data_IF_343027061134
#
_entry.id   IF_343027061134
#
_cell.length_a   1.000
_cell.length_b   1.000
_cell.length_c   1.000
_cell.angle_alpha   90.00
_cell.angle_beta   90.00
_cell.angle_gamma   90.00
#
_symmetry.space_group_name_H-M   'P 1'
#
loop_
_entity.id
_entity.type
_entity.pdbx_description
1 polymer ?
#
# COMPACT_ATOMS: atom_id res chain seq x y z
N UNK A 1 7.25 -9.82 24.63
CA UNK A 1 7.72 -10.12 22.89
C UNK A 1 6.26 -10.48 22.13
N UNK A 2 6.40 -9.14 21.45
CA UNK A 2 4.73 -9.35 20.38
C UNK A 2 5.18 -10.11 19.22
N UNK A 3 4.38 -11.50 19.06
CA UNK A 3 4.87 -12.16 17.95
C UNK A 3 4.31 -11.89 16.97
N UNK A 4 5.10 -11.38 16.06
CA UNK A 4 4.93 -10.69 14.54
C UNK A 4 4.49 -12.55 13.61
N UNK A 5 3.05 -12.20 12.75
CA UNK A 5 2.64 -12.86 11.64
C UNK A 5 2.91 -12.35 10.48
N UNK A 6 2.97 -13.54 9.57
CA UNK A 6 3.04 -12.81 8.21
C UNK A 6 1.84 -12.32 7.54
N UNK A 7 1.95 -12.18 6.71
CA UNK A 7 0.25 -11.53 6.05
C UNK A 7 -0.27 -12.64 5.37
N UNK A 8 0.01 -13.56 5.19
CA UNK A 8 -0.76 -14.82 4.22
C UNK A 8 -1.88 -15.59 5.38
N UNK A 9 -0.49 -15.73 6.33
CA UNK A 9 -1.16 -16.29 8.06
C UNK A 9 -2.30 -15.43 8.39
N UNK A 10 -2.44 -14.44 8.79
CA UNK A 10 -3.31 -13.24 9.18
C UNK A 10 -4.47 -13.41 8.15
N UNK A 11 -4.50 -13.50 7.08
CA UNK A 11 -5.51 -13.22 5.67
C UNK A 11 -6.37 -14.66 5.82
N UNK A 12 -5.67 -15.76 6.26
CA UNK A 12 -6.00 -16.90 6.41
C UNK A 12 -6.78 -17.39 7.89
N UNK A 13 -6.04 -17.07 9.00
CA UNK A 13 -6.79 -17.11 10.18
C UNK A 13 -7.98 -16.21 10.07
N UNK A 14 -8.02 -14.76 9.28
CA UNK A 14 -9.22 -14.13 9.23
C UNK A 14 -10.67 -14.75 8.23
N UNK A 15 -9.92 -15.43 7.64
CA UNK A 15 -10.96 -15.69 6.41
C UNK A 15 -11.65 -17.28 7.40
N UNK A 16 -11.24 -17.58 7.87
CA UNK A 16 -11.36 -18.98 8.66
C UNK A 16 -12.69 -17.99 9.62
N UNK A 17 -12.09 -17.21 10.11
CA UNK A 17 -12.95 -16.48 11.04
C UNK A 17 -14.12 -15.61 10.58
N UNK A 18 -14.26 -16.01 9.18
CA UNK A 18 -15.27 -15.27 8.26
C UNK A 18 -16.38 -16.12 8.11
N UNK A 19 -16.26 -17.32 7.62
CA UNK A 19 -17.00 -18.88 7.01
C UNK A 19 -17.53 -18.63 8.58
N UNK A 20 -17.03 -18.41 10.09
CA UNK A 20 -17.64 -18.67 11.11
C UNK A 20 -18.11 -20.26 11.22
N UNK A 21 -17.89 -21.09 10.77
CA UNK A 21 -17.33 -22.77 10.75
C UNK A 21 -16.67 -23.04 11.71
N UNK A 22 -16.06 -22.40 12.19
CA UNK A 22 -15.64 -22.64 14.32
C UNK A 22 -15.59 -21.34 14.78
N UNK A 23 -15.88 -21.23 16.25
CA UNK A 23 -16.02 -20.55 16.86
C UNK A 23 -14.65 -19.58 16.99
N UNK A 24 -14.60 -18.56 17.60
CA UNK A 24 -13.17 -17.50 17.56
C UNK A 24 -12.13 -18.05 18.90
N UNK A 25 -12.87 -18.81 19.65
CA UNK A 25 -12.14 -19.77 21.07
C UNK A 25 -11.77 -20.94 20.49
N UNK A 26 -12.58 -21.45 19.08
CA UNK A 26 -11.64 -23.07 18.73
C UNK A 26 -10.39 -22.77 17.82
N UNK A 27 -10.60 -21.71 16.81
CA UNK A 27 -9.69 -20.99 16.03
C UNK A 27 -8.58 -19.96 17.02
N UNK A 28 -8.73 -19.40 18.08
CA UNK A 28 -7.67 -19.68 18.78
C UNK A 28 -6.90 -20.07 19.40
N UNK A 29 -7.55 -21.57 19.85
CA UNK A 29 -6.32 -23.03 20.04
C UNK A 29 -6.15 -23.17 18.63
N UNK A 30 -6.87 -23.57 17.67
CA UNK A 30 -5.76 -23.72 16.54
C UNK A 30 -4.96 -23.55 15.65
N UNK A 31 -5.34 -22.12 15.56
CA UNK A 31 -3.74 -20.92 15.23
C UNK A 31 -3.16 -20.56 16.46
N UNK A 32 -3.34 -20.79 18.01
CA UNK A 32 -2.13 -20.66 18.34
C UNK A 32 -2.53 -18.99 18.72
N UNK A 33 -3.55 -17.92 18.16
CA UNK A 33 -3.45 -16.80 18.08
C UNK A 33 -4.71 -16.21 19.28
N UNK A 34 -4.71 -15.36 19.77
CA UNK A 34 -5.31 -14.59 21.07
C UNK A 34 -6.35 -14.22 20.27
N UNK A 35 -8.08 -14.77 20.63
CA UNK A 35 -8.82 -13.88 20.24
C UNK A 35 -9.00 -12.67 19.59
N UNK A 36 -8.71 -11.94 20.34
CA UNK A 36 -8.53 -9.90 20.08
C UNK A 36 -7.76 -9.98 18.93
N UNK A 37 -6.48 -10.78 18.26
CA UNK A 37 -6.16 -10.72 17.07
C UNK A 37 -6.93 -11.10 15.68
N UNK A 38 -7.69 -12.19 16.02
CA UNK A 38 -8.47 -12.76 15.20
C UNK A 38 -9.06 -11.82 14.86
N UNK A 39 -10.20 -11.66 15.94
CA UNK A 39 -11.12 -10.45 15.76
C UNK A 39 -10.79 -9.16 15.11
N UNK A 40 -9.68 -8.79 15.33
CA UNK A 40 -8.82 -7.53 14.26
C UNK A 40 -8.47 -8.07 13.16
N UNK A 41 -8.32 -9.26 12.86
CA UNK A 41 -7.59 -9.82 11.33
C UNK A 41 -8.98 -9.70 10.55
N UNK A 42 -10.26 -10.23 11.17
CA UNK A 42 -11.25 -10.21 10.71
C UNK A 42 -12.27 -9.22 10.12
N UNK A 43 -11.99 -7.90 11.31
CA UNK A 43 -12.33 -6.55 10.96
C UNK A 43 -11.54 -6.15 9.33
N UNK A 44 -10.16 -5.87 9.76
CA UNK A 44 -9.47 -5.79 8.66
C UNK A 44 -9.19 -6.26 7.21
N UNK A 45 -9.75 -7.69 7.13
CA UNK A 45 -10.18 -8.04 5.75
C UNK A 45 -11.24 -7.50 5.63
N UNK A 46 -12.78 -7.56 6.26
CA UNK A 46 -14.06 -7.14 6.05
C UNK A 46 -13.75 -5.36 5.18
N UNK A 47 -13.26 -4.86 6.05
CA UNK A 47 -12.93 -3.57 5.45
C UNK A 47 -12.19 -3.21 4.03
N UNK A 48 -10.95 -4.09 3.69
CA UNK A 48 -10.33 -4.18 2.89
C UNK A 48 -11.02 -5.22 1.55
N UNK A 49 -11.81 -5.82 1.85
CA UNK A 49 -12.40 -6.28 1.02
C UNK A 49 -13.62 -5.89 -0.43
N UNK A 50 -14.20 -4.72 0.19
CA UNK A 50 -14.69 -3.49 -1.00
C UNK A 50 -13.97 -3.29 -1.92
N UNK A 51 -12.75 -2.89 -1.16
CA UNK A 51 -11.42 -2.02 -2.09
C UNK A 51 -11.30 -3.56 -2.88
N UNK A 52 -10.95 -4.17 -2.67
CA UNK A 52 -10.27 -5.59 -3.49
C UNK A 52 -11.22 -5.70 -4.58
N UNK A 53 -12.66 -5.35 -5.05
CA UNK A 53 -13.43 -5.29 -5.77
C UNK A 53 -13.61 -3.87 -6.69
N UNK A 54 -12.99 -3.00 -5.53
CA UNK A 54 -13.09 -1.22 -6.53
C UNK A 54 -12.51 -1.17 -7.77
N UNK A 55 -12.72 -1.04 -8.83
CA UNK A 55 -11.66 -0.57 -10.34
C UNK A 55 -11.29 0.64 -9.91
N UNK A 56 -11.11 1.27 -9.09
CA UNK A 56 -10.87 2.60 -8.40
C UNK A 56 -9.37 2.43 -8.22
N UNK A 57 -8.87 1.12 -7.89
CA UNK A 57 -7.31 0.67 -7.30
C UNK A 57 -6.62 0.79 -8.47
N UNK A 58 -6.53 0.00 -9.50
CA UNK A 58 -6.30 -0.14 -11.12
C UNK A 58 -6.37 2.08 -11.50
N UNK A 59 -7.31 2.12 -11.79
CA UNK A 59 -7.71 4.05 -11.95
C UNK A 59 -5.92 4.66 -11.03
N UNK A 60 -6.38 4.61 -10.20
CA UNK A 60 -5.17 4.99 -9.43
C UNK A 60 -3.88 4.93 -9.35
N UNK A 61 -4.17 3.59 -10.00
CA UNK A 61 -2.37 3.37 -10.21
C UNK A 61 -1.49 4.07 -11.36
N UNK A 62 -2.89 3.95 -12.48
CA UNK A 62 -2.55 4.36 -13.95
C UNK A 62 -3.16 6.03 -13.43
N UNK A 63 -3.64 6.86 -12.49
CA UNK A 63 -3.41 8.31 -12.20
C UNK A 63 -1.96 8.58 -11.77
N UNK A 64 -1.48 7.42 -11.05
CA UNK A 64 -0.08 7.89 -10.15
C UNK A 64 1.25 7.64 -11.22
N UNK A 65 0.82 6.85 -12.02
CA UNK A 65 2.34 6.76 -13.17
C UNK A 65 2.61 7.54 -13.90
N UNK A 66 1.15 8.04 -14.58
CA UNK A 66 0.73 9.34 -15.26
C UNK A 66 0.91 10.96 -14.76
N UNK A 67 1.27 11.05 -13.39
CA UNK A 67 1.71 11.95 -12.69
C UNK A 67 3.38 11.81 -12.32
N UNK A 68 3.76 10.53 -12.07
CA UNK A 68 5.24 10.63 -12.25
C UNK A 68 5.91 10.95 -12.94
N UNK A 69 5.14 10.58 -14.60
CA UNK A 69 5.83 11.13 -15.78
C UNK A 69 5.77 12.17 -16.08
N UNK A 70 4.74 12.74 -15.77
CA UNK A 70 4.99 14.37 -15.75
C UNK A 70 5.58 15.25 -14.66
N UNK A 71 5.96 14.59 -13.57
CA UNK A 71 7.07 15.07 -12.69
C UNK A 71 8.31 15.30 -13.30
N UNK A 72 8.84 13.78 -13.78
CA UNK A 72 9.87 13.50 -14.77
C UNK A 72 9.71 14.41 -15.67
N UNK A 73 9.00 14.81 -16.85
CA UNK A 73 8.87 15.80 -18.19
C UNK A 73 9.51 17.28 -17.28
N UNK A 74 9.23 17.61 -16.42
CA UNK A 74 8.75 18.74 -15.36
C UNK A 74 9.87 18.96 -15.28
N UNK A 75 10.90 17.84 -14.07
CA UNK A 75 12.52 17.52 -13.69
C UNK A 75 13.73 18.25 -15.08
N UNK A 76 13.40 17.10 -15.81
CA UNK A 76 13.86 17.38 -17.20
C UNK A 76 14.09 18.82 -17.98
N UNK A 77 12.63 19.38 -17.64
CA UNK A 77 12.80 21.23 -18.76
C UNK A 77 13.47 21.59 -17.76
N UNK A 78 13.10 21.62 -16.65
CA UNK A 78 13.88 22.75 -14.95
C UNK A 78 15.21 22.54 -15.34
N UNK A 79 15.83 21.14 -15.50
CA UNK A 79 17.26 20.83 -15.77
C UNK A 79 17.56 21.59 -16.71
N UNK A 80 17.13 21.57 -18.02
CA UNK A 80 17.53 22.12 -19.15
C UNK A 80 18.42 23.96 -19.06
N UNK A 81 16.99 23.93 -18.38
CA UNK A 81 16.55 25.74 -18.23
C UNK A 81 17.50 26.30 -16.74
N UNK A 82 18.24 25.27 -15.74
CA UNK A 82 18.90 25.81 -15.29
C UNK A 82 19.98 26.14 -15.61
N UNK A 83 20.46 24.69 -16.73
CA UNK A 83 21.94 24.60 -17.16
C UNK A 83 22.30 25.76 -18.24
N UNK A 84 20.83 26.24 -19.21
CA UNK A 84 21.24 27.70 -19.93
C UNK A 84 21.34 28.44 -19.19
N UNK A 85 20.55 28.77 -18.00
CA UNK A 85 20.74 30.04 -17.50
C UNK A 85 22.43 30.00 -16.76
N UNK A 86 22.95 29.01 -15.80
CA UNK A 86 24.59 28.98 -15.67
C UNK A 86 24.91 29.31 -16.67
N UNK A 87 25.05 28.45 -17.79
CA UNK A 87 25.80 28.88 -18.99
C UNK A 87 25.57 30.61 -19.58
N UNK A 88 24.94 31.13 -20.07
CA UNK A 88 24.71 32.73 -19.98
C UNK A 88 25.11 33.47 -18.60
N UNK A 89 24.98 33.04 -17.36
CA UNK A 89 25.36 33.55 -16.23
C UNK A 89 26.90 34.31 -16.73
N UNK A 90 27.89 32.43 -16.88
CA UNK A 90 29.20 32.58 -17.28
C UNK A 90 29.76 32.99 -18.23
N UNK A 91 29.02 33.32 -19.18
CA UNK A 91 29.25 34.22 -20.01
C UNK A 91 29.36 35.63 -20.21
N UNK A 92 28.32 36.05 -19.20
CA UNK A 92 28.15 37.75 -18.95
C UNK A 92 29.00 38.32 -17.71
N UNK A 93 29.72 37.42 -16.77
CA UNK A 93 30.51 37.52 -15.72
C UNK A 93 31.79 37.47 -15.88
N UNK A 94 32.69 36.88 -17.16
CA UNK A 94 33.58 36.80 -17.60
C UNK A 94 34.52 38.09 -18.61
#
# INVERSE_FOLDING_TARGET
>A
MRKRYPGNFKAKVALEAIKAEDTIAELSSKFEVHRVQIMRWKKEVLKALPEVFSVRKDRKKKDQAELIDELYKQIGKLKVENDWLKKNLNKIGG
#
